data_IF_481853867165
#
_entry.id   IF_481853867165
#
_cell.length_a   1.000
_cell.length_b   1.000
_cell.length_c   1.000
_cell.angle_alpha   90.00
_cell.angle_beta   90.00
_cell.angle_gamma   90.00
#
_symmetry.space_group_name_H-M   'P 1'
#
loop_
_entity.id
_entity.type
_entity.pdbx_description
1 polymer ?
#
# COMPACT_ATOMS: atom_id res chain seq x y z
N UNK A 1 -17.92 -9.00 -4.86
CA UNK A 1 -17.70 -8.23 -5.96
C UNK A 1 -17.87 -6.91 -6.01
N UNK A 2 -16.66 -6.09 -5.57
CA UNK A 2 -16.13 -4.82 -5.55
C UNK A 2 -16.73 -4.29 -6.94
N UNK A 3 -17.40 -3.77 -7.72
CA UNK A 3 -17.05 -2.68 -8.42
C UNK A 3 -16.28 -2.16 -8.89
N UNK A 4 -15.66 -1.47 -8.10
CA UNK A 4 -14.82 -0.36 -8.17
C UNK A 4 -13.47 -0.53 -8.70
N UNK A 5 -13.06 -1.66 -8.82
CA UNK A 5 -11.48 -1.96 -9.53
C UNK A 5 -11.91 -2.55 -11.12
N UNK A 6 -13.38 -2.76 -11.60
CA UNK A 6 -13.50 -3.58 -12.46
C UNK A 6 -14.68 -2.70 -13.79
N UNK A 7 -14.51 -1.55 -13.83
CA UNK A 7 -14.86 -0.54 -14.29
C UNK A 7 -13.47 -0.52 -15.68
N UNK A 8 -14.11 -0.76 -16.89
CA UNK A 8 -13.19 -0.22 -18.26
C UNK A 8 -13.83 0.50 -18.57
N UNK A 9 -13.41 2.31 -18.83
CA UNK A 9 -13.78 2.70 -19.72
C UNK A 9 -13.47 2.55 -21.49
N UNK A 10 -14.52 3.00 -22.02
CA UNK A 10 -14.67 2.43 -23.68
C UNK A 10 -14.60 3.52 -24.13
N UNK A 11 -15.03 4.98 -23.64
CA UNK A 11 -15.01 6.15 -24.37
C UNK A 11 -14.53 7.01 -23.60
N UNK A 12 -13.86 8.73 -24.30
CA UNK A 12 -13.54 9.43 -23.54
C UNK A 12 -14.06 10.61 -24.53
N UNK A 13 -15.09 11.38 -24.22
CA UNK A 13 -15.69 12.71 -24.62
C UNK A 13 -16.53 11.95 -25.94
N UNK A 14 -17.22 11.14 -25.78
CA UNK A 14 -18.08 10.14 -26.89
C UNK A 14 -17.19 9.59 -27.75
N UNK A 15 -15.44 9.47 -27.92
CA UNK A 15 -14.84 8.74 -28.57
C UNK A 15 -14.24 7.52 -28.15
N UNK A 16 -14.09 6.76 -28.87
CA UNK A 16 -13.31 4.86 -28.45
C UNK A 16 -12.00 6.16 -27.97
N UNK A 17 -12.09 5.39 -26.39
CA UNK A 17 -11.00 5.43 -25.56
C UNK A 17 -9.36 4.36 -26.25
N UNK A 18 -8.15 4.84 -27.18
CA UNK A 18 -7.37 5.14 -27.56
C UNK A 18 -5.88 4.94 -27.09
N UNK A 19 -4.80 4.78 -27.35
CA UNK A 19 -3.50 5.46 -26.25
C UNK A 19 -3.68 6.55 -27.38
N UNK A 20 -4.42 7.05 -28.20
CA UNK A 20 -4.04 8.12 -29.02
C UNK A 20 -4.34 9.67 -28.00
N UNK A 21 -5.28 8.79 -27.29
CA UNK A 21 -6.30 10.21 -27.06
C UNK A 21 -6.46 10.09 -25.57
N UNK A 22 -5.96 8.90 -24.92
CA UNK A 22 -6.21 8.86 -23.76
C UNK A 22 -5.63 9.74 -22.56
N UNK A 23 -4.59 10.74 -23.05
CA UNK A 23 -4.54 11.85 -22.41
C UNK A 23 -5.61 13.13 -22.11
N UNK A 24 -6.66 13.08 -23.25
CA UNK A 24 -7.88 13.87 -22.92
C UNK A 24 -8.39 13.03 -21.29
N UNK A 25 -8.33 12.17 -20.86
CA UNK A 25 -8.86 11.91 -19.44
C UNK A 25 -7.72 12.71 -18.15
N UNK A 26 -6.90 13.39 -18.55
CA UNK A 26 -6.15 14.46 -17.60
C UNK A 26 -6.83 15.68 -17.65
N UNK A 27 -8.11 15.89 -18.95
CA UNK A 27 -8.72 17.37 -18.92
C UNK A 27 -9.16 17.71 -17.49
N UNK A 28 -9.15 18.83 -17.28
CA UNK A 28 -10.24 19.12 -15.75
C UNK A 28 -11.62 18.74 -16.07
N UNK A 29 -12.54 18.71 -17.16
CA UNK A 29 -13.76 17.88 -17.40
C UNK A 29 -13.87 17.18 -18.51
N UNK A 30 -14.02 15.74 -18.24
CA UNK A 30 -14.40 14.72 -18.99
C UNK A 30 -16.04 13.94 -18.98
N UNK A 31 -15.99 13.53 -20.14
CA UNK A 31 -17.24 12.77 -19.85
C UNK A 31 -16.53 11.20 -20.34
N UNK A 32 -17.18 10.34 -19.70
CA UNK A 32 -15.93 9.22 -19.86
C UNK A 32 -17.70 7.89 -19.95
N UNK A 33 -17.35 6.74 -21.14
CA UNK A 33 -18.73 5.56 -20.90
C UNK A 33 -17.66 4.61 -20.57
N UNK A 34 -18.38 3.72 -19.44
CA UNK A 34 -18.37 2.51 -19.09
C UNK A 34 -18.40 1.48 -19.47
N UNK A 35 -17.35 0.44 -20.03
CA UNK A 35 -18.21 -1.32 -20.30
C UNK A 35 -19.26 -1.60 -19.21
N UNK A 36 -20.20 -2.16 -19.80
CA UNK A 36 -21.54 -2.64 -19.77
C UNK A 36 -20.94 -4.18 -19.35
N UNK A 37 -20.59 -4.69 -20.73
CA UNK A 37 -19.42 -6.43 -20.14
C UNK A 37 -18.11 -6.31 -20.69
N UNK A 38 -17.15 -6.85 -19.84
CA UNK A 38 -16.14 -6.90 -20.57
C UNK A 38 -15.48 -8.95 -20.55
N UNK A 39 -15.38 -8.45 -21.94
CA UNK A 39 -14.91 -10.17 -21.99
C UNK A 39 -13.72 -10.60 -22.67
N UNK A 40 -12.52 -10.84 -22.18
CA UNK A 40 -11.28 -11.39 -22.75
C UNK A 40 -11.33 -12.72 -23.71
N UNK A 41 -10.49 -12.46 -24.74
CA UNK A 41 -10.55 -13.80 -26.11
C UNK A 41 -8.97 -13.74 -26.30
N UNK A 42 -9.12 -14.50 -27.16
CA UNK A 42 -7.55 -14.99 -27.18
C UNK A 42 -7.13 -13.74 -27.94
N UNK A 43 -7.85 -13.14 -29.01
CA UNK A 43 -7.45 -11.87 -29.51
C UNK A 43 -7.63 -10.86 -29.55
N UNK A 44 -8.19 -10.39 -28.18
CA UNK A 44 -8.14 -9.23 -27.40
C UNK A 44 -9.30 -9.00 -26.10
N UNK A 45 -9.93 -7.93 -25.36
CA UNK A 45 -10.94 -7.59 -24.70
C UNK A 45 -11.83 -6.81 -25.53
N UNK A 46 -13.08 -8.11 -25.70
CA UNK A 46 -14.19 -7.48 -25.82
C UNK A 46 -15.12 -7.01 -25.11
N UNK A 47 -15.97 -5.54 -25.43
CA UNK A 47 -16.34 -4.73 -24.62
C UNK A 47 -17.99 -4.36 -24.98
N UNK A 48 -19.00 -4.07 -24.19
CA UNK A 48 -20.15 -3.45 -24.87
C UNK A 48 -20.33 -2.01 -23.89
N UNK A 49 -20.35 -0.91 -24.23
CA UNK A 49 -20.64 0.32 -23.62
C UNK A 49 -22.02 -0.11 -22.69
N UNK A 50 -22.12 0.81 -21.66
CA UNK A 50 -23.40 1.06 -20.78
C UNK A 50 -24.14 2.35 -21.45
N UNK A 51 -24.97 2.50 -21.54
CA UNK A 51 -26.25 3.29 -21.98
C UNK A 51 -26.18 4.96 -21.85
N UNK A 52 -25.49 5.13 -20.21
CA UNK A 52 -25.35 5.97 -19.82
C UNK A 52 -23.79 6.49 -19.41
N UNK A 53 -23.35 7.59 -20.14
CA UNK A 53 -21.84 8.61 -19.26
C UNK A 53 -21.71 8.69 -18.73
N UNK A 54 -20.30 9.21 -17.57
CA UNK A 54 -20.30 9.54 -16.55
C UNK A 54 -19.48 10.93 -16.50
N UNK A 55 -19.86 11.94 -16.41
CA UNK A 55 -19.03 13.48 -16.03
C UNK A 55 -17.97 13.05 -15.09
N UNK A 56 -17.13 13.73 -15.09
CA UNK A 56 -15.94 13.80 -14.14
C UNK A 56 -15.31 15.27 -14.08
N UNK A 57 -15.55 16.00 -13.16
CA UNK A 57 -14.17 16.69 -13.16
C UNK A 57 -13.39 16.26 -12.01
N UNK A 58 -12.19 16.96 -12.82
CA UNK A 58 -10.75 16.69 -11.89
C UNK A 58 -11.11 17.43 -10.53
N UNK A 59 -10.37 16.84 -9.57
CA UNK A 59 -10.08 17.57 -7.93
C UNK A 59 -8.77 17.13 -7.29
N UNK A 60 -8.15 17.52 -6.55
CA UNK A 60 -7.36 16.77 -5.67
C UNK A 60 -8.36 16.18 -4.62
N UNK A 61 -7.86 14.91 -4.56
CA UNK A 61 -8.25 14.13 -3.71
C UNK A 61 -7.51 13.60 -2.87
N UNK A 62 -7.23 13.42 -1.56
CA UNK A 62 -6.93 12.96 -0.28
C UNK A 62 -7.18 11.57 -0.17
N UNK A 63 -7.07 10.08 -1.02
CA UNK A 63 -7.21 9.13 -1.01
C UNK A 63 -7.54 8.27 -0.12
N UNK A 64 -8.51 7.71 1.05
CA UNK A 64 -7.91 6.68 2.01
C UNK A 64 -7.69 5.78 1.67
N UNK A 65 -6.45 5.17 1.82
CA UNK A 65 -5.71 3.83 1.52
C UNK A 65 -6.67 2.48 1.81
N UNK A 66 -7.40 2.53 2.87
CA UNK A 66 -7.99 1.46 3.73
C UNK A 66 -9.23 1.57 2.44
N UNK A 67 -9.22 0.96 0.99
CA UNK A 67 -10.34 1.43 0.43
C UNK A 67 -11.29 0.23 0.82
N UNK A 68 -11.07 -0.85 0.84
CA UNK A 68 -12.26 -1.93 1.10
C UNK A 68 -11.85 -2.72 2.25
N UNK A 69 -13.17 -3.15 3.09
CA UNK A 69 -13.22 -4.37 4.11
C UNK A 69 -14.53 -4.43 3.78
N UNK A 70 -14.28 -6.37 4.02
CA UNK A 70 -15.69 -6.98 4.15
C UNK A 70 -15.19 -8.79 4.93
N UNK A 71 -15.99 -8.39 5.93
CA UNK A 71 -16.45 -9.98 6.56
C UNK A 71 -16.72 -11.11 5.55
N UNK A 72 -16.03 -12.12 5.47
CA UNK A 72 -16.42 -13.17 4.66
C UNK A 72 -16.75 -14.38 5.95
N UNK A 73 -17.81 -15.46 5.73
CA UNK A 73 -18.15 -16.60 6.46
C UNK A 73 -17.57 -17.98 5.67
N UNK A 74 -16.88 -18.93 5.57
CA UNK A 74 -16.83 -19.72 5.40
C UNK A 74 -16.71 -20.75 6.52
N UNK A 75 -17.51 -21.74 6.29
CA UNK A 75 -17.58 -22.81 7.78
C UNK A 75 -17.06 -22.38 8.80
N UNK A 76 -16.00 -22.65 9.57
CA UNK A 76 -15.91 -21.98 11.14
C UNK A 76 -14.87 -20.84 10.91
N UNK A 77 -14.69 -20.29 9.92
CA UNK A 77 -13.41 -19.37 9.30
C UNK A 77 -14.38 -18.16 8.89
N UNK A 78 -14.27 -16.77 10.13
CA UNK A 78 -14.20 -15.63 9.52
C UNK A 78 -13.27 -14.62 9.04
N UNK A 79 -13.44 -14.69 7.66
CA UNK A 79 -12.35 -14.03 7.01
C UNK A 79 -12.37 -12.69 6.75
N UNK A 80 -11.23 -11.75 6.98
CA UNK A 80 -11.33 -10.51 6.79
C UNK A 80 -10.82 -10.55 5.42
N UNK A 81 -11.52 -9.40 4.44
CA UNK A 81 -10.80 -8.88 2.98
C UNK A 81 -10.48 -7.67 3.32
N UNK A 82 -9.07 -7.33 3.19
CA UNK A 82 -9.06 -6.25 3.38
C UNK A 82 -8.24 -5.68 2.25
N UNK A 83 -8.66 -4.56 1.19
CA UNK A 83 -8.08 -3.55 0.30
C UNK A 83 -7.67 -2.64 0.93
N UNK A 84 -5.40 -2.73 0.78
CA UNK A 84 -5.09 -1.17 1.22
C UNK A 84 -4.37 -1.08 0.41
N UNK A 85 -4.38 0.12 -0.38
CA UNK A 85 -4.02 0.69 -1.78
C UNK A 85 -2.41 1.50 -1.39
N UNK A 86 -2.43 2.27 -0.49
CA UNK A 86 -1.12 2.30 0.18
C UNK A 86 -0.56 3.04 1.70
N UNK A 87 0.35 2.94 1.90
CA UNK A 87 1.16 3.32 3.23
C UNK A 87 1.09 4.78 3.48
N UNK A 88 0.07 5.17 3.78
CA UNK A 88 -0.07 6.55 4.60
C UNK A 88 0.35 6.24 6.16
N UNK A 89 0.69 7.54 6.72
CA UNK A 89 1.32 7.70 7.91
C UNK A 89 -0.16 8.34 8.70
N UNK A 90 -0.77 9.39 8.00
CA UNK A 90 -1.69 10.46 8.55
C UNK A 90 -3.40 9.33 8.43
N UNK A 91 -2.62 8.10 8.35
CA UNK A 91 -4.06 7.62 7.79
C UNK A 91 -3.79 5.72 8.94
N UNK A 92 -2.89 6.30 9.76
CA UNK A 92 -2.86 4.87 10.90
C UNK A 92 -3.68 4.65 11.76
N UNK A 93 -4.89 5.98 12.19
CA UNK A 93 -5.77 5.72 13.09
C UNK A 93 -6.94 5.06 12.50
N UNK A 94 -7.25 5.57 11.19
CA UNK A 94 -8.33 4.86 10.46
C UNK A 94 -7.84 3.54 10.01
N UNK A 95 -6.82 2.65 9.46
CA UNK A 95 -6.02 1.03 9.64
C UNK A 95 -6.16 0.79 11.48
N UNK A 96 -6.26 1.43 12.22
CA UNK A 96 -6.15 0.68 13.89
C UNK A 96 -7.78 0.62 13.62
N UNK A 97 -8.50 1.79 13.47
CA UNK A 97 -10.09 1.40 13.59
C UNK A 97 -10.55 -0.14 12.84
N UNK A 98 -9.68 -0.39 11.74
CA UNK A 98 -10.21 -0.82 11.01
C UNK A 98 -10.07 -2.35 11.75
N UNK A 99 -8.72 -2.47 11.96
CA UNK A 99 -8.49 -3.81 12.73
C UNK A 99 -8.88 -4.22 13.94
N UNK A 100 -9.75 -2.80 14.61
CA UNK A 100 -10.73 -2.88 16.04
C UNK A 100 -11.72 -3.63 15.50
N UNK A 101 -12.82 -3.20 13.98
CA UNK A 101 -13.71 -3.55 13.64
C UNK A 101 -13.72 -4.97 13.21
N UNK A 102 -12.49 -5.84 12.71
CA UNK A 102 -12.08 -6.81 12.55
C UNK A 102 -11.53 -7.69 13.94
N UNK A 103 -11.38 -7.21 14.77
CA UNK A 103 -11.50 -7.87 15.93
C UNK A 103 -13.54 -8.38 16.86
N UNK A 104 -13.26 -6.75 16.63
CA UNK A 104 -15.11 -7.02 17.23
C UNK A 104 -16.09 -7.95 16.22
N UNK A 105 -15.50 -8.41 14.85
CA UNK A 105 -15.91 -9.08 13.83
C UNK A 105 -15.78 -10.64 14.16
N UNK A 106 -14.74 -10.75 15.14
CA UNK A 106 -14.15 -11.93 15.31
C UNK A 106 -13.32 -12.67 14.08
N UNK A 107 -12.79 -12.08 13.46
CA UNK A 107 -12.16 -12.00 12.23
C UNK A 107 -10.70 -13.44 12.67
N UNK A 108 -10.61 -14.54 12.38
CA UNK A 108 -9.56 -15.15 12.19
C UNK A 108 -8.30 -15.75 11.38
N UNK A 109 -8.85 -14.91 9.93
CA UNK A 109 -8.38 -15.62 8.72
C UNK A 109 -8.57 -14.22 8.16
N UNK A 110 -7.17 -13.85 7.68
CA UNK A 110 -6.94 -12.33 7.18
C UNK A 110 -6.18 -12.29 5.58
N UNK A 111 -7.27 -11.66 4.49
CA UNK A 111 -6.86 -11.60 3.10
C UNK A 111 -6.61 -9.90 2.60
N UNK A 112 -4.92 -9.83 2.96
CA UNK A 112 -4.72 -8.66 2.77
C UNK A 112 -4.14 -8.53 1.21
N UNK A 113 -5.10 -7.46 0.58
CA UNK A 113 -4.74 -7.08 -0.37
C UNK A 113 -4.13 -5.81 -0.98
N UNK A 114 -3.19 -6.26 -1.31
CA UNK A 114 -1.27 -5.05 -1.65
C UNK A 114 -1.02 -5.10 -3.09
N UNK A 115 -2.10 -5.21 -4.13
CA UNK A 115 -2.07 -5.62 -5.80
C UNK A 115 -2.00 -4.49 -6.40
N UNK A 116 -2.30 -3.21 -5.72
CA UNK A 116 -2.38 -2.04 -5.99
C UNK A 116 -1.35 -1.02 -5.12
N UNK A 117 -0.59 -1.57 -4.37
CA UNK A 117 0.54 -1.00 -3.17
C UNK A 117 1.50 -1.24 -3.55
N UNK A 118 1.96 0.61 -3.82
CA UNK A 118 3.23 0.62 -4.31
C UNK A 118 4.42 0.88 -2.99
N UNK A 119 3.46 1.25 -1.99
CA UNK A 119 4.29 0.75 -0.62
C UNK A 119 3.89 2.26 0.05
N UNK A 120 5.03 3.04 0.60
CA UNK A 120 4.86 4.10 1.45
C UNK A 120 5.73 4.18 3.09
N UNK A 121 5.03 4.64 3.99
CA UNK A 121 5.66 4.90 5.10
C UNK A 121 6.31 3.45 5.74
N UNK A 122 7.68 3.26 6.29
CA UNK A 122 7.90 2.20 6.87
C UNK A 122 7.15 1.63 8.36
N UNK A 123 7.13 3.19 8.76
CA UNK A 123 6.42 3.32 10.32
C UNK A 123 5.51 2.42 9.81
N UNK A 124 4.15 2.79 9.34
CA UNK A 124 2.98 2.24 8.71
C UNK A 124 2.83 1.09 8.80
N UNK A 125 3.95 0.12 7.85
CA UNK A 125 4.83 -1.20 7.56
C UNK A 125 4.76 -1.88 8.70
N UNK A 126 5.49 -1.40 10.07
CA UNK A 126 5.92 -1.75 11.11
C UNK A 126 4.67 -1.83 12.39
N UNK A 127 3.45 -0.76 12.02
CA UNK A 127 2.15 -0.74 12.66
C UNK A 127 1.22 -1.79 12.06
N UNK A 128 1.46 -1.86 10.86
CA UNK A 128 0.44 -3.31 10.11
C UNK A 128 0.89 -4.74 11.01
N UNK A 129 2.00 -4.76 10.76
CA UNK A 129 2.72 -5.87 11.37
C UNK A 129 2.29 -5.81 12.71
N UNK A 130 2.72 -5.14 13.33
CA UNK A 130 1.82 -5.26 15.46
C UNK A 130 0.42 -5.22 14.81
N UNK A 131 -0.50 -4.74 14.11
CA UNK A 131 -2.26 -4.99 13.82
C UNK A 131 -2.26 -6.38 13.29
N UNK A 132 -1.55 -7.11 12.67
CA UNK A 132 -1.41 -8.65 12.51
C UNK A 132 -1.39 -9.54 13.78
N UNK A 133 0.20 -9.75 14.16
CA UNK A 133 0.29 -10.10 14.81
C UNK A 133 1.05 -9.51 16.12
N UNK A 134 0.17 -8.83 17.60
CA UNK A 134 0.93 -7.95 18.56
C UNK A 134 1.81 -8.70 19.61
N UNK A 135 1.78 -10.65 18.99
CA UNK A 135 2.40 -10.75 20.31
C UNK A 135 3.63 -10.54 20.54
N UNK A 136 4.85 -10.50 19.24
CA UNK A 136 6.26 -10.26 18.83
C UNK A 136 6.18 -8.62 19.68
N UNK A 137 5.41 -7.67 19.95
CA UNK A 137 6.14 -6.42 20.31
C UNK A 137 7.41 -6.33 21.22
N UNK A 138 8.32 -5.45 20.46
CA UNK A 138 9.72 -5.72 21.40
C UNK A 138 10.64 -6.22 20.38
N UNK A 139 10.41 -6.88 19.40
CA UNK A 139 11.46 -7.72 18.69
C UNK A 139 11.91 -7.13 17.42
N UNK A 140 12.82 -7.43 17.01
CA UNK A 140 13.46 -6.28 15.96
C UNK A 140 12.63 -6.80 14.92
N UNK A 141 12.09 -5.87 14.00
CA UNK A 141 11.16 -6.26 12.44
C UNK A 141 11.99 -6.23 11.64
N UNK A 142 12.26 -5.16 11.02
CA UNK A 142 13.52 -4.51 9.46
C UNK A 142 14.59 -4.08 10.18
N UNK A 143 15.78 -4.30 9.64
CA UNK A 143 17.18 -3.69 9.83
C UNK A 143 16.98 -2.71 8.41
N UNK A 144 17.50 -1.47 8.69
CA UNK A 144 18.02 -0.27 7.76
C UNK A 144 19.44 -0.32 7.92
N UNK A 145 19.91 -0.14 6.64
CA UNK A 145 21.36 -0.59 5.97
C UNK A 145 21.42 1.45 5.44
N UNK A 146 21.88 1.87 6.01
CA UNK A 146 22.36 3.04 5.53
C UNK A 146 23.66 3.62 4.29
N UNK A 147 23.82 4.03 3.66
CA UNK A 147 24.69 4.66 2.72
C UNK A 147 26.62 5.30 3.85
N UNK A 148 27.35 4.89 2.83
CA UNK A 148 28.50 5.18 3.76
C UNK A 148 28.34 6.68 5.00
N UNK A 149 27.83 7.49 4.48
CA UNK A 149 27.77 8.60 4.82
C UNK A 149 26.69 8.59 5.87
N UNK A 150 25.80 7.42 6.05
CA UNK A 150 24.94 7.72 7.06
C UNK A 150 25.18 6.14 8.29
N UNK A 151 25.75 5.56 7.85
CA UNK A 151 26.22 4.51 8.94
C UNK A 151 25.99 4.12 10.20
N UNK A 152 26.15 5.91 11.02
CA UNK A 152 25.56 5.61 12.08
C UNK A 152 24.92 5.67 12.39
N UNK A 153 23.46 5.35 11.43
CA UNK A 153 22.33 5.65 11.50
C UNK A 153 21.58 3.97 11.14
N UNK A 154 22.82 3.37 10.96
CA UNK A 154 22.05 1.51 10.60
C UNK A 154 21.66 0.96 11.95
N UNK A 155 20.38 0.45 11.94
CA UNK A 155 19.78 0.01 13.20
C UNK A 155 18.58 -0.97 12.67
N UNK A 156 17.93 -1.56 13.66
CA UNK A 156 16.54 -2.14 13.77
C UNK A 156 15.66 -1.03 13.67
N UNK A 157 14.07 -1.03 13.53
CA UNK A 157 12.68 -1.08 14.13
C UNK A 157 12.41 -1.82 14.25
N UNK A 158 11.63 -1.71 15.03
CA UNK A 158 11.39 -3.24 16.46
C UNK A 158 9.76 -3.31 16.58
N UNK A 159 8.98 -4.06 16.42
CA UNK A 159 7.30 -4.60 16.22
C UNK A 159 7.21 -3.75 17.55
N UNK A 160 5.96 -3.38 17.94
CA UNK A 160 5.24 -2.35 19.16
C UNK A 160 4.07 -2.71 19.20
N UNK A 161 3.31 -2.75 20.53
CA UNK A 161 2.24 -2.72 20.58
C UNK A 161 1.44 -0.89 20.36
N UNK A 162 2.41 -0.27 19.92
CA UNK A 162 1.71 1.24 19.95
C UNK A 162 2.46 1.70 18.83
N UNK A 163 1.38 2.58 17.93
CA UNK A 163 1.50 3.65 16.64
C UNK A 163 1.60 5.00 16.91
N UNK A 164 2.22 5.46 16.27
CA UNK A 164 2.15 7.04 16.60
C UNK A 164 1.03 6.71 15.19
N UNK A 165 0.25 8.01 15.78
CA UNK A 165 -1.11 9.01 15.06
C UNK A 165 -0.56 10.42 14.48
N UNK A 166 -1.16 11.14 13.47
CA UNK A 166 -0.76 11.75 12.58
C UNK A 166 -1.91 12.48 11.62
N UNK A 167 -1.48 13.76 11.79
CA UNK A 167 -2.50 14.89 11.44
C UNK A 167 -1.95 16.42 10.65
N UNK A 168 -2.72 16.07 9.10
CA UNK A 168 -1.92 17.20 8.01
C UNK A 168 -1.90 18.65 8.92
N UNK A 169 -0.62 19.15 8.53
CA UNK A 169 -0.49 20.21 8.95
C UNK A 169 0.08 20.75 8.00
N UNK A 170 -0.67 21.75 6.83
CA UNK A 170 -0.08 21.93 5.57
C UNK A 170 0.22 21.26 4.38
N UNK A 171 -0.79 20.32 4.30
CA UNK A 171 -0.25 18.82 3.56
C UNK A 171 0.73 18.19 3.96
N UNK A 172 0.96 18.04 5.27
CA UNK A 172 2.13 17.23 5.83
C UNK A 172 1.67 16.38 6.87
N UNK A 173 1.91 15.12 6.72
CA UNK A 173 1.61 14.16 8.19
C UNK A 173 2.45 14.76 9.34
N UNK A 174 1.82 15.59 10.26
CA UNK A 174 3.03 15.60 11.61
C UNK A 174 2.21 14.67 12.67
N UNK A 175 3.01 14.22 13.41
CA UNK A 175 3.06 13.40 14.48
C UNK A 175 2.08 13.94 15.49
N UNK A 176 0.75 13.64 15.46
CA UNK A 176 -0.41 13.85 16.68
C UNK A 176 -0.26 13.32 17.72
N UNK A 177 0.44 11.92 17.76
CA UNK A 177 -0.25 11.26 19.22
C UNK A 177 0.79 9.96 18.69
N UNK A 178 -0.29 9.07 20.11
CA UNK A 178 0.27 7.66 19.99
C UNK A 178 -1.10 7.16 20.56
N UNK A 179 -1.83 5.47 19.87
CA UNK A 179 -2.37 4.43 19.59
C UNK A 179 -2.06 2.98 20.16
N UNK A 180 -2.57 2.58 20.99
CA UNK A 180 -2.52 1.29 21.20
C UNK A 180 -3.34 0.69 19.74
N UNK A 181 -1.91 0.07 18.92
CA UNK A 181 -2.16 -1.16 18.16
C UNK A 181 -3.58 -1.87 18.67
N UNK A 182 -4.54 -2.45 17.47
CA UNK A 182 -5.83 -3.31 17.57
C UNK A 182 -5.28 -4.80 17.02
N UNK A 183 -4.46 -5.62 18.18
CA UNK A 183 -4.42 -6.95 16.88
C UNK A 183 -4.80 -7.66 17.01
N UNK A 184 -5.41 -8.37 15.85
CA UNK A 184 -5.78 -9.57 15.80
C UNK A 184 -5.18 -11.37 16.57
N UNK A 185 -3.65 -10.98 16.46
CA UNK A 185 -2.94 -12.00 16.68
C UNK A 185 -2.85 -13.29 16.08
N UNK A 186 -3.14 -13.61 14.73
CA UNK A 186 -3.33 -14.25 13.83
C UNK A 186 -1.81 -14.55 13.48
N UNK A 187 -1.51 -16.20 13.25
CA UNK A 187 0.06 -17.29 13.15
C UNK A 187 -0.39 -17.15 11.60
N UNK A 188 -1.09 -16.65 10.59
CA UNK A 188 -1.28 -16.46 9.38
C UNK A 188 -1.93 -15.44 8.72
N UNK A 189 -1.54 -15.30 7.53
CA UNK A 189 -2.20 -14.02 6.56
C UNK A 189 -1.52 -14.49 5.12
N UNK A 190 -3.04 -13.95 4.34
CA UNK A 190 -2.88 -14.12 2.33
C UNK A 190 -2.37 -13.24 2.31
N UNK A 191 -1.62 -13.14 1.83
CA UNK A 191 -1.52 -11.63 0.69
C UNK A 191 -1.35 -11.46 -0.42
N UNK A 192 -2.56 -10.96 -1.27
CA UNK A 192 -2.92 -10.94 -2.65
C UNK A 192 -1.52 -9.76 -2.85
N UNK A 193 -0.70 -9.98 -4.07
CA UNK A 193 0.58 -9.30 -5.07
C UNK A 193 0.17 -9.90 -6.09
N UNK A 194 0.92 -8.39 -6.90
CA UNK A 194 1.09 -8.13 -8.64
C UNK A 194 2.45 -7.17 -8.38
N UNK A 195 2.46 -7.03 -9.67
CA UNK A 195 3.55 -6.11 -10.81
C UNK A 195 3.60 -4.44 -9.84
N UNK A 196 2.48 -4.46 -9.12
CA UNK A 196 2.45 -3.14 -8.45
C UNK A 196 2.95 -3.19 -6.76
N UNK A 197 2.92 -4.16 -6.48
CA UNK A 197 3.40 -4.59 -5.48
C UNK A 197 5.03 -4.12 -5.18
N UNK A 198 4.79 -3.10 -3.88
CA UNK A 198 6.42 -2.39 -3.92
C UNK A 198 6.71 -1.54 -2.46
N UNK A 199 8.53 -1.75 -2.37
CA UNK A 199 8.70 -1.10 -1.05
C UNK A 199 8.26 -1.62 0.26
N UNK A 200 7.31 -0.67 0.83
CA UNK A 200 6.79 -1.10 2.39
C UNK A 200 6.00 -2.47 2.27
N UNK A 201 5.31 -2.28 0.73
CA UNK A 201 4.15 -3.90 0.84
C UNK A 201 5.54 -4.94 0.83
N UNK A 202 6.28 -5.09 -0.24
CA UNK A 202 7.80 -6.26 -0.10
C UNK A 202 7.59 -6.31 1.65
N UNK A 203 7.75 -4.80 1.93
CA UNK A 203 8.94 -4.59 3.44
C UNK A 203 8.10 -5.58 4.33
N UNK A 204 6.92 -5.55 4.19
CA UNK A 204 5.61 -6.42 5.18
C UNK A 204 5.44 -7.72 4.93
N UNK A 205 5.69 -7.94 3.76
CA UNK A 205 5.64 -9.36 2.97
C UNK A 205 7.04 -10.06 4.06
N UNK A 206 8.05 -9.98 3.20
CA UNK A 206 9.76 -9.97 3.96
C UNK A 206 9.70 -10.31 5.22
N UNK A 207 9.20 -8.53 6.21
CA UNK A 207 10.00 -9.31 7.57
C UNK A 207 8.69 -9.70 7.93
N UNK A 208 7.47 -10.05 7.87
CA UNK A 208 6.33 -10.47 8.29
C UNK A 208 6.71 -12.27 8.17
N UNK A 209 7.31 -12.57 7.70
CA UNK A 209 7.50 -14.37 7.30
C UNK A 209 8.45 -14.72 8.53
N UNK A 210 8.90 -13.99 8.88
CA UNK A 210 9.61 -14.22 10.33
C UNK A 210 9.01 -14.30 11.50
N UNK A 211 7.54 -14.18 11.88
CA UNK A 211 6.91 -14.32 12.58
C UNK A 211 5.22 -15.14 12.62
N UNK A 212 5.27 -14.64 11.45
CA UNK A 212 3.80 -15.06 11.03
C UNK A 212 3.86 -16.38 9.34
N UNK A 213 3.27 -17.20 9.46
CA UNK A 213 2.56 -17.78 8.00
C UNK A 213 2.28 -16.83 6.97
N UNK A 214 3.24 -16.09 5.93
CA UNK A 214 2.52 -15.21 5.44
C UNK A 214 2.78 -16.01 3.68
N UNK A 215 1.23 -16.64 2.98
CA UNK A 215 1.21 -16.92 1.79
C UNK A 215 1.04 -15.88 0.87
N UNK A 216 1.80 -15.90 0.11
CA UNK A 216 1.39 -14.77 -1.32
C UNK A 216 1.14 -15.72 -2.59
N UNK A 217 -0.13 -14.93 -2.96
CA UNK A 217 -1.14 -15.44 -4.06
C UNK A 217 -1.18 -14.10 -5.03
N UNK A 218 -1.08 -14.33 -6.38
CA UNK A 218 -0.95 -13.61 -7.50
C UNK A 218 -0.09 -13.55 -8.52
N UNK A 219 1.27 -12.69 -8.55
CA UNK A 219 2.04 -12.71 -9.57
C UNK A 219 3.00 -11.98 -8.71
N UNK A 220 4.35 -11.76 -9.13
CA UNK A 220 5.36 -11.60 -8.74
C UNK A 220 5.59 -9.90 -8.08
N UNK A 221 6.19 -9.49 -7.83
CA UNK A 221 6.18 -8.18 -6.90
C UNK A 221 7.47 -6.92 -7.56
N UNK A 222 7.63 -6.18 -7.32
CA UNK A 222 8.26 -5.08 -7.87
C UNK A 222 9.76 -5.39 -8.04
N UNK A 223 10.29 -5.79 -6.64
CA UNK A 223 11.51 -5.78 -6.11
C UNK A 223 12.19 -4.65 -5.87
N UNK A 224 11.31 -3.80 -5.15
CA UNK A 224 12.11 -2.55 -4.81
C UNK A 224 12.38 -2.36 -3.22
N UNK A 225 13.24 -3.08 -2.66
CA UNK A 225 14.37 -3.31 -1.49
C UNK A 225 15.11 -2.32 -0.66
N UNK A 226 14.69 -1.08 -1.39
CA UNK A 226 15.38 0.57 -0.84
C UNK A 226 14.04 1.48 0.04
N UNK A 227 14.99 2.24 0.54
CA UNK A 227 14.19 3.27 1.22
C UNK A 227 15.01 4.76 0.59
N UNK A 228 14.08 5.64 0.83
CA UNK A 228 14.55 7.06 1.05
C UNK A 228 14.16 8.16 2.14
N UNK A 229 15.04 9.12 1.90
CA UNK A 229 14.70 10.13 2.68
C UNK A 229 14.05 11.13 2.18
N UNK A 230 13.34 12.24 2.40
CA UNK A 230 13.20 13.25 1.71
C UNK A 230 14.24 14.81 2.32
N UNK A 231 14.73 15.20 1.51
CA UNK A 231 16.00 16.25 1.42
C UNK A 231 15.29 17.78 1.15
N UNK A 232 15.34 18.72 1.46
CA UNK A 232 14.88 20.22 2.07
C UNK A 232 16.10 20.86 1.90
N UNK A 233 15.93 21.97 0.45
CA UNK A 233 16.93 23.42 0.63
C UNK A 233 17.06 23.92 2.35
N UNK A 234 17.50 23.25 3.22
CA UNK A 234 17.79 23.34 4.84
C UNK A 234 19.41 23.37 4.99
N UNK A 235 20.13 24.12 4.87
CA UNK A 235 21.96 23.23 5.90
C UNK A 235 21.02 22.75 7.04
N UNK A 236 19.89 23.05 8.07
CA UNK A 236 19.85 22.79 9.10
C UNK A 236 19.30 20.80 9.43
N UNK A 237 19.58 20.36 10.55
CA UNK A 237 19.18 18.53 10.16
C UNK A 237 19.78 18.12 9.28
N UNK A 238 20.83 18.21 8.63
CA UNK A 238 21.37 17.98 7.29
C UNK A 238 20.06 17.15 6.61
N UNK A 239 20.04 18.76 6.28
CA UNK A 239 19.08 18.78 5.05
C UNK A 239 17.47 18.23 4.97
N UNK A 240 17.17 17.34 6.68
CA UNK A 240 16.15 17.12 6.65
C UNK A 240 15.06 18.07 7.63
N UNK A 241 15.55 19.22 7.63
CA UNK A 241 14.50 20.14 8.32
C UNK A 241 13.52 20.75 7.38
N UNK A 242 11.84 20.34 7.42
CA UNK A 242 11.52 21.22 6.31
C UNK A 242 10.79 22.57 6.91
N UNK A 243 11.21 23.04 8.19
CA UNK A 243 10.78 24.24 9.28
C UNK A 243 11.79 25.34 8.44
N UNK A 244 13.16 24.77 8.40
CA UNK A 244 13.98 26.02 8.21
C UNK A 244 14.90 25.53 6.66
N UNK A 245 13.60 25.18 5.58
CA UNK A 245 13.68 25.26 4.65
C UNK A 245 13.82 26.53 3.48
N UNK A 246 14.26 26.77 2.47
CA UNK A 246 14.05 27.86 1.86
C UNK A 246 12.98 27.96 1.19
N UNK A 247 12.08 29.19 1.39
CA UNK A 247 10.56 29.01 0.77
C UNK A 247 10.67 29.83 -0.57
N UNK A 248 11.54 29.97 -0.95
CA UNK A 248 11.36 30.67 -2.22
C UNK A 248 10.73 30.17 -3.45
N UNK A 249 10.92 27.87 -2.93
CA UNK A 249 10.67 27.12 -3.76
C UNK A 249 9.89 25.97 -3.20
N UNK A 250 9.56 25.50 -4.02
CA UNK A 250 8.61 23.74 -3.31
C UNK A 250 9.72 22.42 -3.76
N UNK A 251 10.76 22.74 -4.06
CA UNK A 251 11.40 21.90 -4.80
C UNK A 251 11.83 20.74 -3.30
N UNK A 252 12.33 19.29 -3.68
CA UNK A 252 12.38 18.82 -2.84
C UNK A 252 12.87 17.59 -3.56
N UNK A 253 14.29 16.74 -2.75
CA UNK A 253 15.02 15.78 -3.07
C UNK A 253 14.56 14.38 -2.27
N UNK A 254 14.63 13.44 -3.16
CA UNK A 254 13.98 11.84 -2.20
C UNK A 254 15.21 11.22 -3.16
N UNK A 255 16.28 10.98 -3.02
CA UNK A 255 17.46 10.12 -2.57
C UNK A 255 17.11 8.50 -2.28
N UNK A 256 17.46 7.57 -3.18
CA UNK A 256 17.58 6.33 -2.12
C UNK A 256 18.77 6.24 -1.17
N UNK A 257 18.66 5.80 0.04
CA UNK A 257 19.20 6.31 1.22
C UNK A 257 19.68 5.28 2.25
N UNK A 258 18.73 4.32 2.10
CA UNK A 258 18.66 3.01 2.62
C UNK A 258 18.22 1.52 1.96
N UNK A 259 19.11 0.49 1.77
CA UNK A 259 18.14 -0.64 2.07
C UNK A 259 17.75 -0.96 3.08
N UNK A 260 17.19 -2.29 3.29
CA UNK A 260 16.29 -2.50 4.12
C UNK A 260 16.41 -4.42 3.94
N UNK A 261 16.50 -5.09 5.35
CA UNK A 261 16.15 -6.59 5.54
C UNK A 261 15.34 -6.83 6.70
N UNK A 262 15.12 -7.94 6.75
CA UNK A 262 14.28 -8.71 7.83
C UNK A 262 15.43 -9.15 9.04
N UNK A 263 14.01 -9.14 10.05
CA UNK A 263 15.44 -9.64 11.50
C UNK A 263 16.79 -10.65 11.38
N UNK A 264 16.64 -11.00 10.12
CA UNK A 264 17.83 -12.16 9.77
C UNK A 264 18.87 -11.53 9.08
N UNK A 265 18.52 -10.57 8.85
CA UNK A 265 19.48 -9.69 7.57
C UNK A 265 19.54 -11.01 6.54
N UNK A 266 18.87 -11.78 6.00
CA UNK A 266 18.46 -12.00 4.91
C UNK A 266 18.68 -11.42 3.61
N UNK A 267 19.21 -11.93 2.54
CA UNK A 267 19.58 -11.14 1.04
C UNK A 267 18.45 -11.17 0.51
N UNK A 268 17.69 -10.30 0.26
CA UNK A 268 16.69 -9.68 -0.47
C UNK A 268 16.58 -10.33 -2.09
N UNK A 269 15.49 -10.79 -1.79
CA UNK A 269 15.13 -11.89 -3.69
C UNK A 269 15.29 -10.75 -4.64
N UNK A 270 15.68 -10.98 -5.86
CA UNK A 270 14.79 -9.71 -6.94
C UNK A 270 13.68 -9.23 -7.00
N UNK A 271 12.74 -10.10 -6.95
CA UNK A 271 11.55 -9.62 -6.39
C UNK A 271 10.95 -10.74 -5.63
N UNK A 272 9.73 -10.51 -4.64
CA UNK A 272 8.88 -11.72 -3.97
C UNK A 272 7.68 -12.26 -5.25
N UNK A 273 8.15 -13.87 -5.65
CA UNK A 273 7.38 -14.25 -6.13
C UNK A 273 6.20 -14.74 -5.11
N UNK A 274 5.40 -15.59 -5.82
CA UNK A 274 3.82 -15.39 -4.99
C UNK A 274 4.01 -16.99 -5.05
N UNK A 275 3.42 -17.62 -3.79
CA UNK A 275 3.51 -19.28 -3.32
C UNK A 275 2.63 -19.78 -4.30
N UNK A 276 1.40 -19.32 -4.54
CA UNK A 276 0.43 -19.48 -5.40
C UNK A 276 0.34 -18.51 -6.98
N UNK A 277 0.80 -18.70 -7.87
CA UNK A 277 0.57 -17.75 -9.28
C UNK A 277 -0.49 -17.57 -9.70
N UNK A 278 -1.41 -16.80 -9.79
CA UNK A 278 -2.46 -16.62 -10.48
C UNK A 278 -2.38 -15.36 -11.63
N UNK A 279 -2.60 -15.92 -12.44
CA UNK A 279 -2.62 -15.01 -13.92
C UNK A 279 -3.35 -13.94 -13.70
N UNK A 280 -3.40 -12.31 -13.79
CA UNK A 280 -4.37 -11.43 -12.75
C UNK A 280 -5.46 -11.65 -14.24
N UNK A 281 -4.88 -11.89 -15.57
CA UNK A 281 -5.49 -12.06 -16.89
C UNK A 281 -6.25 -13.23 -17.12
N UNK A 282 -5.99 -14.38 -16.24
CA UNK A 282 -6.68 -15.54 -16.31
C UNK A 282 -8.07 -15.50 -15.29
N UNK A 283 -9.05 -15.87 -16.40
CA UNK A 283 -10.66 -16.49 -15.33
C UNK A 283 -10.93 -18.11 -15.03
N UNK A 284 -10.66 -18.27 -14.40
CA UNK A 284 -11.00 -19.68 -13.48
C UNK A 284 -12.31 -19.99 -13.81
#
# INVERSE_FOLDING_TARGET
YTTLFRSVITKVNGSPLTLNNSDLLYNNQVTVTLAATVQLTSTGLITTDKTSSISITQADIDENPIAYYEKKVYGTKNIGYLVFNAFKADYNDELNAAFAQMKADGINELVLDLRYNGGGSLETAVALAGMINGNYSGSPYVFLDFNNKHNSEDGFDYLSNQMNTYSLVNNRPEKSGTQTINSLNLTKVYVLVNFQTASASELTVQCLKKYVNVVTIGYDTVGKFVGSITLYDSPAQDYTSYTNRNTKHNWQLQPITFSYYNKDKDVNPEFIAPNYEINPYSRS
#
